data_IF_674293179313
#
_entry.id   IF_674293179313
#
_cell.length_a   1.000
_cell.length_b   1.000
_cell.length_c   1.000
_cell.angle_alpha   90.00
_cell.angle_beta   90.00
_cell.angle_gamma   90.00
#
_symmetry.space_group_name_H-M   'P 1'
#
loop_
_entity.id
_entity.type
_entity.pdbx_description
1 polymer ?
#
# COMPACT_ATOMS: atom_id res chain seq x y z
N UNK A 1 -6.29 -0.18 -26.55
CA UNK A 1 -7.30 -0.54 -25.79
C UNK A 1 -7.89 -1.52 -26.70
N UNK A 2 -8.41 -2.60 -26.58
CA UNK A 2 -9.11 -3.54 -27.36
C UNK A 2 -10.51 -4.38 -27.26
N UNK A 3 -10.70 -4.96 -27.45
CA UNK A 3 -12.14 -5.35 -27.52
C UNK A 3 -12.33 -6.25 -25.95
N UNK A 4 -10.56 -6.74 -25.75
CA UNK A 4 -10.29 -7.61 -24.67
C UNK A 4 -9.55 -6.45 -23.22
N UNK A 5 -9.73 -5.66 -23.55
CA UNK A 5 -9.28 -4.19 -22.97
C UNK A 5 -7.90 -3.59 -22.84
N UNK A 6 -7.17 -3.58 -21.96
CA UNK A 6 -6.00 -2.67 -21.95
C UNK A 6 -4.69 -2.98 -22.31
N UNK A 7 -4.23 -3.14 -23.39
CA UNK A 7 -2.89 -3.89 -23.81
C UNK A 7 -1.35 -3.91 -22.81
N UNK A 8 -1.58 -3.07 -22.20
CA UNK A 8 -0.61 -3.16 -20.52
C UNK A 8 -1.05 -2.67 -19.26
N UNK A 9 -0.48 -2.82 -18.20
CA UNK A 9 -0.30 -2.62 -16.93
C UNK A 9 -0.05 -1.82 -16.00
N UNK A 10 0.73 -0.54 -17.30
CA UNK A 10 1.66 0.18 -16.21
C UNK A 10 0.86 1.19 -15.67
N UNK A 11 -0.01 1.63 -14.88
CA UNK A 11 -0.99 2.38 -14.50
C UNK A 11 -1.09 1.32 -13.33
N UNK A 12 -0.77 0.41 -12.93
CA UNK A 12 -0.80 -0.48 -11.64
C UNK A 12 -2.51 -0.82 -11.21
N UNK A 13 -3.20 -0.91 -12.01
CA UNK A 13 -4.50 -1.16 -12.15
C UNK A 13 -5.63 -0.02 -11.52
N UNK A 14 -4.65 1.09 -11.82
CA UNK A 14 -5.46 2.56 -11.27
C UNK A 14 -5.31 3.50 -12.41
N UNK A 15 -6.05 4.29 -12.34
CA UNK A 15 -6.26 5.02 -13.92
C UNK A 15 -7.26 6.55 -13.44
N UNK A 16 -6.58 7.83 -13.24
CA UNK A 16 -7.37 8.76 -12.41
C UNK A 16 -8.10 8.45 -11.33
N UNK A 17 -7.37 7.34 -10.27
CA UNK A 17 -7.90 7.70 -9.33
C UNK A 17 -9.05 6.53 -8.79
N UNK A 18 -9.22 5.63 -10.07
CA UNK A 18 -10.72 4.80 -10.28
C UNK A 18 -9.76 3.27 -10.66
N UNK A 19 -10.20 2.30 -10.18
CA UNK A 19 -9.75 0.77 -10.72
C UNK A 19 -9.83 0.80 -12.17
N UNK A 20 -9.07 0.33 -13.04
CA UNK A 20 -9.46 0.22 -14.53
C UNK A 20 -10.42 -0.87 -14.54
N UNK A 21 -9.91 -1.47 -13.72
CA UNK A 21 -10.43 -3.37 -13.86
C UNK A 21 -8.99 -3.93 -13.73
N UNK A 22 -7.77 -4.01 -14.42
CA UNK A 22 -6.65 -4.92 -14.71
C UNK A 22 -6.29 -4.97 -12.74
N UNK A 23 -5.25 -6.17 -12.49
CA UNK A 23 -4.54 -6.40 -11.26
C UNK A 23 -4.31 -4.67 -11.19
N UNK A 24 -4.52 -4.50 -9.56
CA UNK A 24 -4.04 -3.50 -8.70
C UNK A 24 -2.35 -3.44 -8.44
N UNK A 25 -1.85 -3.04 -8.42
CA UNK A 25 -0.24 -3.46 -8.26
C UNK A 25 0.47 -1.95 -7.50
N UNK A 26 0.91 -2.47 -6.49
CA UNK A 26 1.93 -1.33 -5.46
C UNK A 26 2.84 -1.83 -5.16
N UNK A 27 3.92 -1.02 -5.08
CA UNK A 27 5.27 -1.58 -4.50
C UNK A 27 5.64 -0.86 -3.42
N UNK A 28 5.79 -1.38 -2.36
CA UNK A 28 6.56 -0.92 -1.13
C UNK A 28 7.95 -0.40 -0.60
N UNK A 29 8.01 0.91 -0.73
CA UNK A 29 9.62 0.82 -0.17
C UNK A 29 10.01 0.90 1.19
N UNK A 30 10.57 0.37 2.36
CA UNK A 30 10.76 0.16 3.60
C UNK A 30 11.79 1.00 4.15
N UNK A 31 12.26 1.95 5.23
CA UNK A 31 13.60 2.33 5.42
C UNK A 31 13.85 1.06 6.34
N UNK A 32 15.21 1.29 6.97
CA UNK A 32 15.87 0.50 8.24
C UNK A 32 15.23 0.65 8.99
N UNK A 33 15.34 -0.69 10.00
CA UNK A 33 14.75 -0.54 11.17
C UNK A 33 15.51 0.78 12.32
N UNK A 34 15.26 1.30 13.13
CA UNK A 34 15.66 2.47 13.58
C UNK A 34 16.38 2.08 15.03
N UNK A 35 15.51 0.92 15.55
CA UNK A 35 16.50 0.34 16.69
C UNK A 35 17.69 -0.68 16.26
N UNK A 36 19.35 0.12 16.65
CA UNK A 36 20.42 -0.76 15.93
C UNK A 36 21.44 -0.76 17.27
N UNK A 37 22.24 -1.42 17.25
CA UNK A 37 23.44 -1.27 18.58
C UNK A 37 24.35 -0.67 18.36
N UNK A 38 24.03 0.05 17.18
CA UNK A 38 25.27 1.29 16.42
C UNK A 38 25.22 2.63 17.51
N UNK A 39 25.61 2.86 18.93
CA UNK A 39 25.09 4.41 19.14
C UNK A 39 24.56 5.59 18.02
N UNK A 40 23.84 6.02 18.48
CA UNK A 40 23.32 7.25 17.49
C UNK A 40 23.00 8.34 17.59
N UNK A 41 23.73 9.36 17.68
CA UNK A 41 23.73 10.78 17.77
C UNK A 41 22.30 11.65 18.24
N UNK A 42 21.73 11.85 19.05
CA UNK A 42 20.16 12.67 19.37
C UNK A 42 20.11 13.36 20.68
N UNK A 43 18.67 13.84 20.84
CA UNK A 43 18.61 15.00 21.68
C UNK A 43 17.72 14.06 22.52
N UNK A 44 17.00 14.54 23.73
CA UNK A 44 16.39 13.89 25.09
C UNK A 44 14.95 14.99 25.08
N UNK A 45 14.48 14.58 25.79
CA UNK A 45 12.73 15.65 25.64
C UNK A 45 13.12 16.76 26.00
N UNK A 46 14.26 17.11 26.98
CA UNK A 46 14.81 18.77 27.59
C UNK A 46 15.55 19.26 26.51
N UNK A 47 15.55 18.70 25.29
CA UNK A 47 16.76 19.11 24.27
C UNK A 47 18.30 19.24 24.70
N UNK A 48 18.32 18.26 25.16
CA UNK A 48 20.19 17.62 25.89
C UNK A 48 20.54 17.22 25.23
N UNK A 49 21.95 17.33 24.47
CA UNK A 49 22.75 16.24 23.58
C UNK A 49 22.91 14.58 24.25
N UNK A 50 22.69 13.84 23.54
CA UNK A 50 22.85 12.32 23.91
C UNK A 50 22.71 11.45 22.96
N UNK A 51 23.53 10.34 23.46
CA UNK A 51 24.47 9.07 22.27
C UNK A 51 23.29 7.84 22.92
N UNK A 52 21.94 7.90 21.69
CA UNK A 52 21.03 6.80 22.27
C UNK A 52 21.47 5.50 21.66
N UNK A 53 21.72 3.85 22.37
CA UNK A 53 21.93 3.12 21.63
C UNK A 53 20.84 1.92 22.34
N UNK A 54 20.08 1.41 21.32
CA UNK A 54 19.21 0.64 21.43
C UNK A 54 19.55 -1.03 22.12
N UNK A 55 19.49 -1.53 23.31
CA UNK A 55 20.01 -2.89 23.62
C UNK A 55 18.81 -3.77 23.55
N UNK A 56 19.05 -5.17 23.42
CA UNK A 56 18.29 -6.29 23.36
C UNK A 56 17.80 -6.78 21.81
N UNK A 57 17.23 -7.53 21.40
CA UNK A 57 16.51 -7.96 20.40
C UNK A 57 15.17 -7.09 19.73
N UNK A 58 16.09 -6.79 18.32
CA UNK A 58 15.55 -6.07 17.49
C UNK A 58 15.24 -6.50 15.99
N UNK A 59 14.26 -6.42 15.13
CA UNK A 59 13.86 -6.75 14.10
C UNK A 59 15.08 -6.33 12.86
N UNK A 60 15.97 -7.09 12.48
CA UNK A 60 17.01 -6.93 11.39
C UNK A 60 16.66 -6.24 9.54
N UNK A 61 15.48 -6.96 9.74
CA UNK A 61 14.82 -6.39 8.89
C UNK A 61 13.11 -6.30 8.73
N UNK A 62 12.28 -5.33 8.90
CA UNK A 62 10.86 -4.81 9.42
C UNK A 62 10.41 -5.56 8.18
N UNK A 63 10.66 -5.32 6.91
CA UNK A 63 10.04 -5.84 5.64
C UNK A 63 9.48 -7.00 5.41
N UNK A 64 9.94 -8.24 6.26
CA UNK A 64 9.63 -8.92 6.29
C UNK A 64 8.10 -9.00 7.31
N UNK A 65 8.19 -8.76 8.36
CA UNK A 65 6.63 -8.40 8.76
C UNK A 65 6.08 -7.24 8.44
N UNK A 66 6.13 -6.71 7.25
CA UNK A 66 5.35 -5.48 6.86
C UNK A 66 4.40 -5.74 5.52
N UNK A 67 4.90 -6.69 5.00
CA UNK A 67 4.34 -7.64 3.74
C UNK A 67 2.95 -7.91 3.79
N UNK A 68 2.93 -9.09 5.40
CA UNK A 68 1.45 -9.53 5.69
C UNK A 68 0.67 -8.03 5.96
N UNK A 69 1.76 -6.85 6.58
CA UNK A 69 0.65 -6.05 6.95
C UNK A 69 -0.04 -5.02 5.83
N UNK A 70 0.69 -4.83 4.62
CA UNK A 70 0.56 -3.55 3.22
C UNK A 70 -1.04 -4.81 2.59
N UNK A 71 -0.44 -6.04 2.76
CA UNK A 71 -1.67 -7.33 2.08
C UNK A 71 -2.73 -7.01 2.40
N UNK A 72 -3.00 -6.67 3.79
CA UNK A 72 -4.10 -6.53 4.72
C UNK A 72 -4.83 -5.54 5.01
N UNK A 73 -3.80 -4.26 4.93
CA UNK A 73 -4.25 -3.08 4.27
C UNK A 73 -4.58 -2.20 3.04
N UNK A 74 -4.08 -3.50 2.03
CA UNK A 74 -4.60 -3.33 0.42
C UNK A 74 -6.00 -3.76 0.73
N UNK A 75 -6.40 -4.91 1.13
CA UNK A 75 -7.96 -5.63 0.98
C UNK A 75 -8.79 -4.65 1.83
N UNK A 76 -8.73 -3.99 3.25
CA UNK A 76 -9.33 -3.81 3.61
C UNK A 76 -9.95 -1.96 3.13
N UNK A 77 -8.73 -0.73 2.38
CA UNK A 77 -8.67 -0.43 1.24
C UNK A 77 -9.60 -0.41 0.54
N UNK A 78 -9.52 -1.56 -0.28
CA UNK A 78 -10.50 -1.84 -1.56
C UNK A 78 -11.97 -2.82 -0.98
N UNK A 79 -12.10 -3.35 0.12
CA UNK A 79 -13.45 -3.56 0.25
C UNK A 79 -13.89 -2.21 0.61
N UNK A 80 -13.58 -1.21 1.41
CA UNK A 80 -13.91 0.09 2.11
C UNK A 80 -14.29 0.87 0.72
N UNK A 81 -13.64 0.82 -0.53
CA UNK A 81 -13.75 1.19 -1.90
C UNK A 81 -15.01 0.69 -2.96
N UNK A 82 -15.48 -0.86 -2.45
CA UNK A 82 -16.26 -1.37 -3.18
C UNK A 82 -17.53 -1.39 -2.19
N UNK A 83 -17.77 -1.28 -0.91
CA UNK A 83 -18.68 -0.38 -0.37
C UNK A 83 -19.34 0.55 -0.33
N UNK A 84 -18.66 1.42 -0.59
CA UNK A 84 -18.67 2.73 -1.07
C UNK A 84 -19.65 2.91 -2.45
N UNK A 85 -18.69 2.39 -3.26
CA UNK A 85 -19.78 2.27 -4.74
C UNK A 85 -21.04 1.45 -4.30
N UNK A 86 -21.01 0.25 -3.88
CA UNK A 86 -22.21 -0.20 -3.85
C UNK A 86 -23.84 0.67 -3.04
N UNK A 87 -22.92 1.25 -2.34
CA UNK A 87 -24.03 2.23 -1.44
C UNK A 87 -24.16 3.42 -1.78
N UNK A 88 -23.61 3.87 -3.01
CA UNK A 88 -23.87 5.35 -3.46
C UNK A 88 -24.47 4.74 -5.22
N UNK A 89 -24.12 3.50 -5.54
CA UNK A 89 -24.56 3.21 -6.92
C UNK A 89 -25.06 1.50 -7.22
N UNK A 90 -25.67 0.92 -6.16
CA UNK A 90 -25.98 -0.28 -6.11
C UNK A 90 -27.12 -0.70 -6.85
N UNK A 91 -28.06 0.89 -7.44
CA UNK A 91 -28.67 0.09 -9.13
C UNK A 91 -28.63 0.71 -9.81
N UNK A 92 -27.74 1.14 -10.42
CA UNK A 92 -27.19 1.84 -11.38
C UNK A 92 -26.58 0.93 -12.22
N UNK A 93 -27.61 0.96 -13.61
CA UNK A 93 -27.40 0.36 -14.60
C UNK A 93 -26.55 0.91 -15.80
N UNK A 94 -26.03 0.51 -16.41
CA UNK A 94 -24.70 0.93 -17.81
C UNK A 94 -25.22 0.20 -18.77
N UNK A 95 -25.44 0.56 -19.82
CA UNK A 95 -25.24 0.00 -21.20
C UNK A 95 -23.62 -0.03 -21.88
N UNK A 96 -22.51 0.24 -21.10
CA UNK A 96 -21.09 0.02 -21.04
C UNK A 96 -20.93 -1.42 -20.99
N UNK A 97 -20.15 -1.87 -22.25
CA UNK A 97 -19.84 -3.09 -22.15
C UNK A 97 -18.58 -4.06 -20.73
N UNK A 98 -18.54 -4.67 -19.70
CA UNK A 98 -17.85 -5.72 -19.56
C UNK A 98 -16.80 -5.81 -19.87
N UNK A 99 -15.55 -5.23 -20.25
CA UNK A 99 -14.35 -5.61 -21.17
C UNK A 99 -13.43 -6.66 -19.91
N UNK A 100 -13.03 -8.20 -20.40
CA UNK A 100 -12.00 -8.82 -19.72
C UNK A 100 -11.04 -7.89 -19.43
N UNK A 101 -10.45 -8.26 -18.43
CA UNK A 101 -9.19 -7.25 -18.12
C UNK A 101 -8.13 -8.23 -17.92
N UNK A 102 -7.36 -8.66 -18.63
CA UNK A 102 -6.49 -9.99 -18.39
C UNK A 102 -6.98 -11.41 -17.59
#
# INVERSE_FOLDING_TARGET
MTPEGFLSNNAGGILGGISSGQPIVAHLALKATSSITTPGRSIDVHGNPVDVITKGRHDPCVGIRATPIAEAMMAIVLMDHLLRNRGQNADVRVSTPILGQL
#
